data_IF_158876708410
#
_entry.id   IF_158876708410
#
_cell.length_a   1.000
_cell.length_b   1.000
_cell.length_c   1.000
_cell.angle_alpha   90.00
_cell.angle_beta   90.00
_cell.angle_gamma   90.00
#
_symmetry.space_group_name_H-M   'P 1'
#
loop_
_entity.id
_entity.type
_entity.pdbx_description
1 polymer ?
#
# COMPACT_ATOMS: atom_id res chain seq x y z
N UNK A 1 -12.45 -2.06 -11.00
CA UNK A 1 -13.31 -1.33 -10.50
C UNK A 1 -14.93 -2.20 -10.81
N UNK A 2 -15.83 -2.12 -9.78
CA UNK A 2 -16.97 -2.52 -9.64
C UNK A 2 -17.69 -2.39 -10.51
N UNK A 3 -18.57 -2.36 -11.46
CA UNK A 3 -19.50 -4.26 -11.16
C UNK A 3 -18.30 -5.17 -11.95
N UNK A 4 -17.14 -4.76 -13.07
CA UNK A 4 -16.48 -5.73 -13.83
C UNK A 4 -15.90 -6.46 -13.20
N UNK A 5 -14.96 -5.95 -11.80
CA UNK A 5 -14.42 -6.82 -11.10
C UNK A 5 -15.26 -7.44 -9.85
N UNK A 6 -16.82 -7.79 -10.03
CA UNK A 6 -17.29 -9.12 -9.42
C UNK A 6 -17.16 -10.47 -10.07
N UNK A 7 -17.69 -11.86 -9.13
CA UNK A 7 -17.66 -12.65 -10.17
C UNK A 7 -18.36 -13.00 -11.38
N UNK A 8 -19.35 -12.39 -11.57
CA UNK A 8 -19.96 -12.68 -12.62
C UNK A 8 -19.59 -12.29 -13.74
N UNK A 9 -18.12 -11.47 -14.04
CA UNK A 9 -17.42 -10.92 -15.12
C UNK A 9 -15.68 -11.76 -15.09
N UNK A 10 -15.33 -11.96 -14.00
CA UNK A 10 -14.13 -12.01 -14.19
C UNK A 10 -14.10 -13.27 -12.60
N UNK A 11 -13.47 -14.81 -13.15
CA UNK A 11 -13.86 -15.60 -12.15
C UNK A 11 -12.03 -15.13 -11.09
N UNK A 12 -11.32 -16.45 -10.44
CA UNK A 12 -10.67 -16.58 -9.76
C UNK A 12 -9.13 -15.87 -9.70
N UNK A 13 -8.80 -15.86 -11.09
CA UNK A 13 -7.76 -14.70 -11.39
C UNK A 13 -7.92 -13.46 -10.40
N UNK A 14 -8.74 -12.39 -10.23
CA UNK A 14 -9.29 -11.65 -9.57
C UNK A 14 -8.85 -11.49 -7.94
N UNK A 15 -9.02 -12.37 -7.75
CA UNK A 15 -8.92 -13.09 -6.08
C UNK A 15 -7.37 -13.03 -6.13
N UNK A 16 -6.55 -13.69 -7.00
CA UNK A 16 -5.18 -13.63 -6.91
C UNK A 16 -4.49 -12.64 -7.39
N UNK A 17 -5.01 -11.57 -8.01
CA UNK A 17 -5.25 -10.38 -8.24
C UNK A 17 -5.00 -9.12 -6.86
N UNK A 18 -6.10 -9.56 -6.17
CA UNK A 18 -6.51 -8.61 -4.60
C UNK A 18 -5.68 -9.18 -3.64
N UNK A 19 -5.10 -10.50 -3.58
CA UNK A 19 -4.06 -11.22 -2.74
C UNK A 19 -2.38 -11.18 -3.28
N UNK A 20 -2.13 -10.33 -4.38
CA UNK A 20 -1.22 -9.94 -4.87
C UNK A 20 -0.84 -8.87 -4.37
N UNK A 21 -2.07 -7.77 -4.88
CA UNK A 21 -1.97 -5.97 -4.07
C UNK A 21 -1.52 -5.95 -2.82
N UNK A 22 -2.64 -7.04 -1.61
CA UNK A 22 -2.35 -6.70 -0.56
C UNK A 22 -0.52 -7.37 0.11
N UNK A 23 -0.18 -8.50 -0.97
CA UNK A 23 1.37 -8.71 -0.13
C UNK A 23 1.84 -7.40 -0.60
N UNK A 24 1.93 -6.85 -1.93
CA UNK A 24 2.22 -5.54 -1.95
C UNK A 24 2.32 -4.77 -1.59
N UNK A 25 1.05 -4.32 -1.09
CA UNK A 25 0.69 -3.61 0.53
C UNK A 25 1.60 -3.04 1.47
N UNK A 26 1.75 -4.81 1.81
CA UNK A 26 2.37 -5.47 3.10
C UNK A 26 3.73 -4.82 3.04
N UNK A 27 4.41 -5.13 1.84
CA UNK A 27 5.97 -5.22 1.47
C UNK A 27 6.33 -3.34 1.93
N UNK A 28 5.40 -2.64 0.86
CA UNK A 28 5.21 -1.13 0.96
C UNK A 28 5.30 -0.59 1.79
N UNK A 29 4.68 -0.98 2.98
CA UNK A 29 4.40 -0.50 4.58
C UNK A 29 5.40 -0.99 5.33
N UNK A 30 5.95 -2.12 5.32
CA UNK A 30 7.75 -2.53 5.79
C UNK A 30 8.67 -1.62 5.27
N UNK A 31 8.39 -1.29 4.01
CA UNK A 31 9.90 -0.38 3.74
C UNK A 31 9.71 1.01 3.72
N UNK A 32 8.22 1.56 4.03
CA UNK A 32 7.54 2.92 4.09
C UNK A 32 8.60 2.94 5.97
N UNK A 33 8.59 2.04 7.11
CA UNK A 33 8.69 2.31 7.96
C UNK A 33 10.10 2.23 8.18
N UNK A 34 10.72 1.23 7.36
CA UNK A 34 12.27 1.12 7.56
C UNK A 34 13.30 2.56 7.09
N UNK A 35 12.65 2.94 5.92
CA UNK A 35 13.17 4.60 5.23
C UNK A 35 12.62 5.71 5.94
N UNK A 36 11.86 5.65 6.83
CA UNK A 36 11.27 6.38 7.96
C UNK A 36 12.38 6.55 8.77
N UNK A 37 12.53 5.59 9.47
CA UNK A 37 13.47 4.93 10.39
C UNK A 37 14.86 5.43 10.39
N UNK A 38 15.24 4.54 9.18
CA UNK A 38 17.12 4.79 8.52
C UNK A 38 16.76 6.57 8.35
N UNK A 39 16.21 6.82 7.88
CA UNK A 39 16.35 8.42 7.30
C UNK A 39 16.64 9.75 8.61
N UNK A 40 15.48 9.11 9.98
CA UNK A 40 15.68 9.54 11.30
C UNK A 40 16.63 9.25 11.77
N UNK A 41 16.92 8.36 12.00
CA UNK A 41 18.36 7.69 12.91
C UNK A 41 19.56 7.43 12.93
N UNK A 42 19.43 7.31 11.20
CA UNK A 42 21.30 7.00 10.77
C UNK A 42 21.80 7.74 10.23
N UNK A 43 21.13 9.16 10.43
CA UNK A 43 21.82 10.49 9.51
C UNK A 43 23.06 10.98 10.21
N UNK A 44 23.76 11.05 9.21
CA UNK A 44 25.65 12.18 9.98
C UNK A 44 25.27 13.63 9.95
N UNK A 45 24.34 13.92 9.66
CA UNK A 45 24.22 15.63 9.44
C UNK A 45 22.99 15.93 9.77
N UNK A 46 23.06 17.14 9.80
CA UNK A 46 21.86 17.82 10.71
C UNK A 46 20.57 18.09 9.21
N UNK A 47 19.25 17.69 9.56
CA UNK A 47 18.10 16.80 8.08
C UNK A 47 18.23 18.34 7.12
N UNK A 48 18.10 19.61 7.34
CA UNK A 48 18.29 20.62 6.61
C UNK A 48 19.45 20.62 5.71
N UNK A 49 20.61 19.86 5.62
CA UNK A 49 21.67 19.55 4.71
C UNK A 49 21.69 18.25 4.19
N UNK A 50 20.65 17.06 4.33
CA UNK A 50 20.74 16.46 3.43
C UNK A 50 19.75 17.05 2.11
N UNK A 51 20.45 15.79 0.78
CA UNK A 51 20.18 16.16 -0.76
C UNK A 51 18.58 15.93 -0.24
N UNK A 52 17.98 16.89 -1.68
CA UNK A 52 16.85 16.60 -2.08
C UNK A 52 16.03 15.10 -2.03
N UNK A 53 16.80 14.03 -2.48
CA UNK A 53 16.16 12.68 -2.90
C UNK A 53 15.81 11.96 -1.46
N UNK A 54 16.17 12.05 0.21
CA UNK A 54 16.25 11.20 1.23
C UNK A 54 14.77 12.06 1.55
N UNK A 55 15.06 13.48 1.30
CA UNK A 55 13.73 14.62 1.38
C UNK A 55 12.32 13.67 1.22
N UNK A 56 12.86 13.27 -0.33
CA UNK A 56 11.44 13.05 -1.17
C UNK A 56 10.98 11.73 -0.32
N UNK A 57 11.35 10.71 -0.47
CA UNK A 57 11.56 9.41 0.04
C UNK A 57 10.77 9.64 1.51
N UNK A 58 11.53 10.47 2.35
CA UNK A 58 10.51 10.60 3.51
C UNK A 58 9.05 11.10 3.55
N UNK A 59 8.98 11.80 2.35
CA UNK A 59 7.59 12.03 2.11
C UNK A 59 6.60 11.39 1.29
N UNK A 60 7.31 10.83 0.47
CA UNK A 60 6.41 9.68 -0.36
C UNK A 60 6.16 8.10 0.60
N UNK A 61 7.26 7.76 2.11
CA UNK A 61 7.03 6.89 3.04
C UNK A 61 5.90 7.13 3.64
N UNK A 62 5.91 8.47 4.33
CA UNK A 62 4.87 9.07 4.94
C UNK A 62 3.25 8.67 4.06
N UNK A 63 2.89 9.09 2.83
CA UNK A 63 2.04 9.02 1.99
C UNK A 63 1.59 7.40 1.94
N UNK A 64 2.22 6.36 1.90
CA UNK A 64 2.17 4.99 1.39
C UNK A 64 1.97 4.72 2.98
N UNK A 65 2.22 5.03 4.04
CA UNK A 65 1.79 4.49 5.41
C UNK A 65 0.76 4.67 5.69
N UNK A 66 0.22 5.99 5.10
CA UNK A 66 -1.20 6.40 5.18
C UNK A 66 -1.93 6.26 4.38
N UNK A 67 -1.94 6.14 3.50
CA UNK A 67 -2.76 5.62 2.11
C UNK A 67 -2.84 3.82 1.74
N UNK A 68 -1.57 3.27 2.35
CA UNK A 68 -2.08 1.93 1.81
C UNK A 68 -3.19 1.11 2.77
N UNK A 69 -3.13 1.39 4.33
CA UNK A 69 -4.61 0.96 4.71
C UNK A 69 -5.84 1.23 4.08
N UNK A 70 -5.83 2.28 3.45
CA UNK A 70 -7.50 2.33 2.69
C UNK A 70 -7.67 1.69 1.73
N UNK A 71 -6.24 1.40 0.73
CA UNK A 71 -6.63 0.86 -0.49
C UNK A 71 -6.55 -0.84 -0.20
N UNK A 72 -6.40 -1.54 0.91
CA UNK A 72 -6.76 -2.58 1.46
C UNK A 72 -7.72 -2.65 2.00
N UNK A 73 -8.22 -2.00 2.95
CA UNK A 73 -9.84 -1.80 2.95
C UNK A 73 -10.87 -2.22 1.72
N UNK A 74 -10.31 -0.88 0.74
CA UNK A 74 -11.19 -1.25 -0.44
C UNK A 74 -11.01 -2.49 -1.14
N UNK A 75 -10.00 -3.09 -1.35
CA UNK A 75 -9.54 -4.77 -1.72
C UNK A 75 -10.33 -5.52 -1.15
N UNK A 76 -10.19 -5.59 0.39
CA UNK A 76 -10.81 -6.43 1.33
C UNK A 76 -12.53 -6.54 1.24
N UNK A 77 -12.93 -5.19 0.92
CA UNK A 77 -14.77 -5.31 0.73
C UNK A 77 -14.75 -5.35 -0.78
N UNK A 78 -14.26 -5.38 -1.86
CA UNK A 78 -14.27 -5.94 -2.56
C UNK A 78 -14.25 -7.35 -2.91
N UNK A 79 -13.20 -8.06 -2.18
CA UNK A 79 -13.38 -9.55 -1.84
C UNK A 79 -14.60 -10.42 -0.99
N UNK A 80 -15.02 -9.04 -0.12
CA UNK A 80 -16.26 -9.67 0.37
C UNK A 80 -17.72 -10.02 -0.52
N UNK A 81 -17.46 -8.55 -1.32
CA UNK A 81 -18.58 -8.38 -2.33
C UNK A 81 -18.51 -9.67 -3.18
N UNK A 82 -17.38 -10.15 -3.58
CA UNK A 82 -17.34 -11.53 -4.77
C UNK A 82 -17.47 -12.79 -4.01
N UNK A 83 -17.45 -13.13 -2.70
CA UNK A 83 -17.39 -14.04 -2.08
C UNK A 83 -18.39 -13.87 -1.02
N UNK A 84 -19.26 -12.72 -0.75
CA UNK A 84 -19.98 -13.43 0.75
C UNK A 84 -21.35 -12.11 0.30
N UNK A 85 -21.58 -12.67 -0.75
CA UNK A 85 -22.70 -11.55 -0.92
C UNK A 85 -23.03 -10.35 -0.57
N UNK A 86 -21.70 -10.05 0.04
CA UNK A 86 -22.22 -8.29 0.70
C UNK A 86 -22.07 -7.32 -0.91
N UNK A 87 -23.05 -5.84 -0.14
CA UNK A 87 -23.56 -4.82 -1.11
C UNK A 87 -22.82 -3.53 -1.02
#
# INVERSE_FOLDING_TARGET
>A
YPPLSTYSYHGVCMDLAILSLHLAGISSIFSSINFMVTISNMRSVGGHLLALFPWSITVTSFLLLTTLPVLAGGLTMLLTDRHFNTS
#
